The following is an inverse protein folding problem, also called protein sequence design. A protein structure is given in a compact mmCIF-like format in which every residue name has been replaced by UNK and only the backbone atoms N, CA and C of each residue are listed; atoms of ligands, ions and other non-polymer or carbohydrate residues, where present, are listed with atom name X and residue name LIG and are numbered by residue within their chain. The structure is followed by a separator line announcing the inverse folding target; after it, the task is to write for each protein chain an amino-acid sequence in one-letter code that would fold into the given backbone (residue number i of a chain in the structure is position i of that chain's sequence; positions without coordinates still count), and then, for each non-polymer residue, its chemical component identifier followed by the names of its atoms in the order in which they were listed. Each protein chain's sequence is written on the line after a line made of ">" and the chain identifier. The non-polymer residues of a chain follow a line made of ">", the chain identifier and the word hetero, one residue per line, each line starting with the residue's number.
data_IF_518891324173
#
_entry.id   IF_518891324173
#
_cell.length_a   1.000
_cell.length_b   1.000
_cell.length_c   1.000
_cell.angle_alpha   90.00
_cell.angle_beta   90.00
_cell.angle_gamma   90.00
#
_symmetry.space_group_name_H-M   'P 1'
#
loop_
_entity.id
_entity.type
_entity.pdbx_description
1 polymer ?
#
# COMPACT_ATOMS: atom_id res chain seq x y z
N UNK A 1 6.26 2.84 -0.11
CA UNK A 1 7.47 3.22 -0.91
C UNK A 1 8.10 4.12 -0.18
N UNK A 2 8.27 5.71 -0.02
CA UNK A 2 9.08 6.60 0.70
C UNK A 2 9.08 6.28 1.90
N UNK A 3 7.74 5.53 2.97
CA UNK A 3 8.36 5.13 3.98
C UNK A 3 9.54 3.90 4.20
N UNK A 4 9.65 2.62 3.62
CA UNK A 4 10.04 1.81 3.40
C UNK A 4 11.37 2.19 3.35
N UNK A 5 11.73 3.47 2.75
CA UNK A 5 13.49 3.84 2.56
C UNK A 5 14.19 4.53 3.89
N UNK A 6 12.63 4.95 4.57
CA UNK A 6 13.39 5.86 6.04
C UNK A 6 13.24 5.18 7.08
N UNK A 7 13.01 3.84 6.93
CA UNK A 7 13.08 2.74 7.89
C UNK A 7 14.35 1.23 7.25
N UNK A 8 15.07 2.22 6.36
CA UNK A 8 16.13 1.46 5.71
C UNK A 8 15.44 -0.07 5.25
N UNK A 9 14.25 -0.06 4.79
CA UNK A 9 13.92 -1.43 3.84
C UNK A 9 14.09 -1.48 2.66
N UNK A 10 15.04 -1.83 2.14
CA UNK A 10 15.37 -2.48 0.82
C UNK A 10 14.99 -3.05 -0.22
N UNK A 11 14.25 -3.82 0.91
CA UNK A 11 13.10 -5.20 -0.14
C UNK A 11 11.97 -5.23 0.09
N UNK A 12 11.25 -4.90 -0.48
CA UNK A 12 9.78 -5.19 -0.26
C UNK A 12 8.57 -5.73 -0.81
N UNK A 13 7.85 -6.23 -0.23
CA UNK A 13 6.48 -6.56 -1.09
C UNK A 13 5.15 -5.79 -1.51
N UNK A 14 4.60 -5.19 -2.46
CA UNK A 14 3.62 -4.67 -2.55
C UNK A 14 2.82 -5.45 -2.76
N UNK A 15 1.83 -5.08 -2.36
CA UNK A 15 0.26 -5.70 -2.73
C UNK A 15 -0.82 -4.77 -2.96
N UNK A 16 -1.60 -4.64 -3.83
CA UNK A 16 -2.13 -3.13 -4.21
C UNK A 16 -3.64 -3.96 -5.35
N UNK A 17 -4.71 -3.01 -4.86
CA UNK A 17 -5.85 -3.67 -6.12
C UNK A 17 -6.17 -2.93 -6.82
N UNK A 18 -5.24 -1.82 -6.49
CA UNK A 18 -4.79 -0.43 -8.74
C UNK A 18 -4.27 -1.37 -9.13
N UNK A 19 -5.28 -1.81 -10.52
CA UNK A 19 -4.41 -2.23 -11.84
C UNK A 19 -3.55 -1.09 -12.68
N UNK A 20 -3.98 -0.17 -12.33
CA UNK A 20 -2.96 1.44 -12.69
C UNK A 20 -1.69 1.08 -11.77
N UNK A 21 -1.64 1.43 -10.52
CA UNK A 21 -0.86 1.02 -9.88
C UNK A 21 0.01 -0.20 -9.86
N UNK A 22 -0.57 -1.34 -10.08
CA UNK A 22 0.13 -2.72 -10.74
C UNK A 22 0.96 -2.30 -11.83
N UNK A 23 0.47 -2.21 -12.91
CA UNK A 23 0.97 -1.69 -14.51
C UNK A 23 2.02 -0.85 -14.11
N UNK A 24 1.85 0.62 -13.21
CA UNK A 24 3.36 1.41 -12.99
C UNK A 24 4.17 0.73 -12.49
N UNK A 25 4.11 -0.08 -12.10
CA UNK A 25 5.26 -0.73 -11.32
C UNK A 25 6.31 -1.93 -12.52
N UNK A 26 4.96 -2.18 -13.04
CA UNK A 26 5.93 -2.96 -15.05
C UNK A 26 6.33 -2.30 -15.65
N UNK A 27 5.66 -0.97 -16.13
CA UNK A 27 5.87 -0.74 -17.15
C UNK A 27 6.93 1.21 -16.83
N UNK A 28 6.99 1.19 -15.57
CA UNK A 28 7.70 2.27 -14.85
C UNK A 28 6.44 3.58 -15.37
N UNK A 29 5.23 3.31 -15.98
CA UNK A 29 4.54 4.56 -16.41
C UNK A 29 4.03 5.30 -15.24
N UNK A 30 4.28 6.10 -15.13
CA UNK A 30 3.73 7.17 -13.84
C UNK A 30 3.37 8.65 -14.25
N UNK A 31 2.36 9.06 -13.61
CA UNK A 31 1.78 10.68 -13.76
C UNK A 31 2.87 11.45 -13.65
N UNK A 32 2.61 12.30 -13.91
CA UNK A 32 3.79 13.49 -14.05
C UNK A 32 4.42 14.16 -12.93
N UNK A 33 2.70 14.22 -12.36
CA UNK A 33 2.66 14.64 -10.86
C UNK A 33 3.71 13.91 -9.90
N UNK A 34 3.88 12.70 -9.77
CA UNK A 34 4.14 11.64 -9.44
C UNK A 34 5.82 11.17 -9.71
N UNK A 35 6.12 11.39 -10.84
CA UNK A 35 7.29 10.95 -11.59
C UNK A 35 8.38 11.00 -10.75
N UNK A 36 8.73 12.17 -9.99
CA UNK A 36 9.79 12.78 -9.27
C UNK A 36 9.79 11.60 -7.66
N UNK A 37 8.52 11.60 -7.36
CA UNK A 37 7.87 10.74 -6.22
C UNK A 37 8.06 9.68 -6.12
N UNK A 38 7.73 9.23 -7.35
CA UNK A 38 8.24 7.60 -7.57
C UNK A 38 10.13 7.21 -7.81
N UNK A 39 10.59 8.17 -8.63
CA UNK A 39 12.34 7.55 -8.71
C UNK A 39 12.83 7.92 -7.39
N UNK A 40 12.45 8.71 -6.82
CA UNK A 40 13.30 8.93 -5.56
C UNK A 40 13.29 7.68 -4.45
N UNK A 41 11.81 7.16 -4.38
CA UNK A 41 11.33 6.18 -3.71
C UNK A 41 12.04 4.93 -4.09
N UNK A 42 11.97 4.58 -5.76
CA UNK A 42 12.36 3.37 -6.39
C UNK A 42 13.63 3.35 -6.22
N UNK A 43 15.08 4.35 -6.23
CA UNK A 43 16.22 4.35 -6.05
C UNK A 43 16.11 4.02 -4.56
N UNK A 44 15.75 4.33 -3.58
CA UNK A 44 15.92 3.33 -2.23
C UNK A 44 15.60 2.36 -2.09
N UNK A 45 15.20 1.73 -2.75
CA UNK A 45 14.49 -0.13 -2.99
C UNK A 45 15.80 -0.23 -3.70
N UNK A 46 16.47 -1.71 -3.23
CA UNK A 46 17.42 -2.72 -4.32
C UNK A 46 16.21 -4.02 -5.08
N UNK A 47 15.03 -4.31 -4.09
CA UNK A 47 14.53 -5.20 -4.52
C UNK A 47 13.11 -4.80 -4.27
N UNK A 48 12.12 -5.22 -5.44
CA UNK A 48 10.61 -5.02 -5.00
C UNK A 48 9.87 -6.46 -6.31
N UNK A 49 8.61 -6.39 -5.28
CA UNK A 49 7.95 -7.49 -5.86
C UNK A 49 6.41 -6.68 -5.66
N UNK A 50 5.54 -6.53 -6.76
CA UNK A 50 4.13 -6.54 -7.17
C UNK A 50 3.26 -7.39 -6.83
N UNK A 51 2.32 -7.87 -6.30
CA UNK A 51 0.88 -8.57 -6.31
C UNK A 51 -0.36 -7.87 -6.70
N UNK A 52 -0.66 -7.96 -7.55
CA UNK A 52 -2.46 -7.60 -7.91
C UNK A 52 -3.51 -8.37 -6.77
N UNK A 53 -3.68 -7.55 -5.93
CA UNK A 53 -5.12 -8.71 -5.16
C UNK A 53 -6.55 -7.85 -5.62
N UNK A 54 -7.67 -8.97 -5.12
CA UNK A 54 -8.46 -8.25 -5.24
C UNK A 54 -9.07 -7.48 -4.23
N UNK A 55 -9.82 -6.37 -4.43
CA UNK A 55 -10.06 -5.11 -3.68
C UNK A 55 -10.96 -5.75 -2.57
N UNK A 56 -11.55 -6.59 -2.86
CA UNK A 56 -12.65 -7.58 -1.95
C UNK A 56 -11.53 -8.25 -0.63
N UNK A 57 -10.41 -8.32 -0.90
CA UNK A 57 -9.33 -8.81 0.28
C UNK A 57 -8.41 -7.71 0.27
N UNK A 58 -8.66 -6.01 -0.04
CA UNK A 58 -7.57 -5.24 0.68
C UNK A 58 -8.29 -4.34 1.52
N UNK A 59 -9.11 -4.80 2.33
CA UNK A 59 -10.14 -4.02 3.59
C UNK A 59 -9.08 -3.32 4.51
N UNK A 60 -8.71 -4.04 5.26
CA UNK A 60 -7.15 -3.69 6.06
C UNK A 60 -6.76 -2.43 5.65
N UNK A 61 -6.22 -2.40 4.63
CA UNK A 61 -5.23 -1.26 3.65
C UNK A 61 -6.63 0.17 3.53
N UNK A 62 -7.66 -0.55 2.81
CA UNK A 62 -8.99 0.65 2.87
C UNK A 62 -9.11 0.75 4.41
N UNK A 63 -9.49 0.73 5.20
CA UNK A 63 -9.78 0.72 6.51
C UNK A 63 -8.32 1.75 7.42
N UNK A 64 -7.76 1.01 6.58
CA UNK A 64 -6.05 1.98 7.56
C UNK A 64 -6.30 3.27 6.63
N UNK A 65 -6.42 3.12 5.20
CA UNK A 65 -6.58 4.37 4.65
C UNK A 65 -7.39 5.73 4.60
N UNK A 66 -8.71 5.01 4.75
CA UNK A 66 -9.79 6.11 5.99
C UNK A 66 -9.79 6.44 7.13
N UNK A 67 -9.18 5.48 7.52
CA UNK A 67 -8.61 6.18 9.10
C UNK A 67 -7.38 7.32 9.05
N UNK A 68 -6.40 7.41 8.20
CA UNK A 68 -5.15 8.20 7.37
C UNK A 68 -6.01 9.24 6.75
N UNK A 69 -7.07 9.43 5.93
CA UNK A 69 -7.39 11.04 5.51
C UNK A 69 -8.22 11.35 6.59
N UNK A 70 -8.40 11.33 7.87
CA UNK A 70 -9.14 11.80 9.12
C UNK A 70 -8.05 12.65 9.68
N UNK A 71 -6.39 12.54 9.44
CA UNK A 71 -5.16 12.86 10.26
C UNK A 71 -5.27 13.51 9.52
N UNK A 72 -4.56 14.90 10.71
CA UNK A 72 -4.08 15.95 9.83
C UNK A 72 -2.41 16.26 9.36
N UNK A 73 -2.39 17.60 8.08
CA UNK A 73 -1.30 16.96 7.60
C UNK A 73 -0.12 17.04 8.26
N UNK A 74 0.80 16.15 7.60
CA UNK A 74 2.35 15.50 8.96
C UNK A 74 2.00 15.00 10.02
N UNK A 75 0.78 14.54 10.41
CA UNK A 75 1.10 13.15 11.25
C UNK A 75 0.49 11.80 10.61
N UNK A 76 1.41 11.14 11.34
CA UNK A 76 1.65 9.74 11.25
C UNK A 76 0.96 8.94 12.58
N UNK A 77 0.33 8.30 12.57
CA UNK A 77 0.21 6.92 13.66
C UNK A 77 0.44 5.81 13.43
N UNK A 78 1.13 4.90 13.93
CA UNK A 78 2.07 3.77 14.64
C UNK A 78 0.89 2.58 14.78
N UNK A 79 1.04 1.52 14.54
CA UNK A 79 0.04 0.94 15.34
C UNK A 79 0.54 -0.69 15.87
N UNK A 80 1.25 -1.35 16.59
CA UNK A 80 1.71 -2.38 17.26
C UNK A 80 0.64 -3.66 17.00
N UNK A 81 0.73 -4.68 16.15
CA UNK A 81 -0.62 -5.66 16.08
C UNK A 81 -1.73 -5.30 15.62
N UNK A 82 -3.02 -5.45 16.24
CA UNK A 82 -4.44 -5.13 15.50
C UNK A 82 -4.95 -4.00 16.05
N UNK A 83 -5.17 -2.42 15.29
CA UNK A 83 -5.95 -1.38 16.01
C UNK A 83 -7.17 -2.06 16.12
N UNK A 84 -8.04 -1.50 17.48
CA UNK A 84 -9.05 -1.61 17.80
C UNK A 84 -10.10 -1.10 16.75
N UNK A 85 -9.96 -0.07 15.72
CA UNK A 85 -11.26 0.21 14.50
C UNK A 85 -10.60 -0.71 13.44
N UNK A 86 -9.03 -1.50 13.17
CA UNK A 86 -9.74 -3.07 12.43
C UNK A 86 -10.25 -4.07 13.18
N UNK A 87 -11.55 -4.42 13.03
CA UNK A 87 -12.33 -5.36 13.26
C UNK A 87 -11.89 -6.48 12.73
N UNK A 88 -11.60 -6.49 11.28
CA UNK A 88 -11.79 -7.75 10.63
C UNK A 88 -10.65 -7.63 10.21
N UNK A 89 -9.14 -8.80 9.79
CA UNK A 89 -8.41 -8.38 9.30
C UNK A 89 -8.68 -10.01 7.64
N UNK A 90 -7.56 -9.79 7.03
CA UNK A 90 -7.40 -10.80 5.86
C UNK A 90 -6.80 -11.85 6.43
N UNK A 91 -7.28 -13.32 5.97
CA UNK A 91 -7.24 -14.28 6.51
C UNK A 91 -6.50 -14.98 5.06
N UNK A 92 -5.40 -15.61 4.99
CA UNK A 92 -4.75 -16.18 3.61
C UNK A 92 -5.38 -17.22 3.16
N UNK A 93 -5.88 -17.64 2.22
CA UNK A 93 -6.63 -18.78 1.48
C UNK A 93 -8.16 -18.40 1.71
N UNK A 94 -8.45 -17.29 2.27
CA UNK A 94 -10.14 -16.93 2.17
C UNK A 94 -10.62 -16.03 1.27
N UNK A 95 -11.93 -16.54 1.04
CA UNK A 95 -12.43 -15.90 -0.56
C UNK A 95 -13.30 -14.80 0.11
N UNK A 96 -12.85 -13.80 -0.17
CA UNK A 96 -13.73 -12.79 0.13
C UNK A 96 -14.95 -12.21 -1.21
N UNK A 97 -15.91 -11.95 -0.58
CA UNK A 97 -17.23 -11.57 -1.39
C UNK A 97 -17.61 -10.34 -1.10
N UNK A 98 -17.70 -9.48 -2.01
CA UNK A 98 -18.04 -7.82 -1.86
C UNK A 98 -19.62 -7.94 -2.65
N UNK A 99 -20.72 -8.00 -2.00
CA UNK A 99 -22.00 -7.67 -3.38
C UNK A 99 -22.33 -6.00 -3.25
N UNK A 100 -22.12 -5.36 -4.07
CA UNK A 100 -22.72 -4.29 -3.94
C UNK A 100 -24.14 -3.63 -4.38
#
# INVERSE_FOLDING_TARGET
>A
MELAGNFNWNKIWIETDSEVVANSFLTNYVPWQLKSRWYRACKRLQEWRITHIYSEANFSADQMAKRAAGLMKGEEEWHWGRPQFLTVLEVPHHKYFRFH
#
